data_IF_226170814178
#
_entry.id   IF_226170814178
#
_cell.length_a   1.000
_cell.length_b   1.000
_cell.length_c   1.000
_cell.angle_alpha   90.00
_cell.angle_beta   90.00
_cell.angle_gamma   90.00
#
_symmetry.space_group_name_H-M   'P 1'
#
loop_
_entity.id
_entity.type
_entity.pdbx_description
1 polymer ?
#
# COMPACT_ATOMS: atom_id res chain seq x y z
N UNK A 1 -1.92 5.13 9.37
CA UNK A 1 -1.68 5.02 8.14
C UNK A 1 -2.46 4.92 7.12
N UNK A 2 -3.83 4.63 7.11
CA UNK A 2 -4.79 4.82 6.05
C UNK A 2 -5.58 6.28 5.93
N UNK A 3 -5.64 6.77 7.11
CA UNK A 3 -5.55 8.31 6.89
C UNK A 3 -5.23 9.20 7.03
N UNK A 4 -3.52 8.67 6.95
CA UNK A 4 -2.43 9.71 6.00
C UNK A 4 -2.70 10.01 4.95
N UNK A 5 -2.52 8.57 3.94
CA UNK A 5 -2.58 8.61 2.50
C UNK A 5 -4.14 8.89 1.80
N UNK A 6 -5.34 8.93 3.01
CA UNK A 6 -6.79 9.97 2.23
C UNK A 6 -6.20 11.22 2.55
N UNK A 7 -5.71 11.48 3.67
CA UNK A 7 -5.60 12.76 4.02
C UNK A 7 -4.57 13.83 2.32
N UNK A 8 -3.81 12.95 2.22
CA UNK A 8 -2.77 13.05 1.27
C UNK A 8 -3.86 12.91 -0.12
N UNK A 9 -4.26 11.67 -0.31
CA UNK A 9 -5.36 12.11 -2.21
C UNK A 9 -5.98 13.41 -1.98
N UNK A 10 -6.57 13.82 -0.87
CA UNK A 10 -7.68 14.71 -0.58
C UNK A 10 -7.01 16.35 -0.89
N UNK A 11 -5.66 16.50 -0.75
CA UNK A 11 -4.72 17.43 -1.67
C UNK A 11 -4.36 17.74 -2.62
N UNK A 12 -4.20 16.29 -3.00
CA UNK A 12 -3.51 16.06 -4.07
C UNK A 12 -4.28 16.25 -5.81
N UNK A 13 -4.17 17.81 -6.31
CA UNK A 13 -4.89 17.93 -7.29
C UNK A 13 -3.52 18.06 -8.63
N UNK A 14 -3.70 16.96 -8.95
CA UNK A 14 -2.93 16.59 -10.34
C UNK A 14 -3.20 15.74 -11.35
N UNK A 15 -2.88 16.48 -12.63
CA UNK A 15 -3.30 15.83 -13.87
C UNK A 15 -2.73 14.23 -13.87
N UNK A 16 -3.29 12.97 -13.90
CA UNK A 16 -2.46 12.01 -14.24
C UNK A 16 -2.14 11.75 -15.54
N UNK A 17 -0.59 11.10 -15.52
CA UNK A 17 -0.16 10.66 -17.04
C UNK A 17 -1.19 9.40 -17.62
N UNK A 18 -1.96 9.43 -18.25
CA UNK A 18 -2.69 8.56 -18.95
C UNK A 18 -2.44 6.87 -19.54
N UNK A 19 -0.93 6.99 -19.26
CA UNK A 19 0.11 5.84 -19.56
C UNK A 19 0.27 5.00 -18.33
N UNK A 20 0.35 5.84 -17.33
CA UNK A 20 0.39 5.37 -15.50
C UNK A 20 -0.87 4.63 -15.57
N UNK A 21 -1.87 5.89 -15.37
CA UNK A 21 -3.15 4.62 -14.96
C UNK A 21 -3.83 3.48 -15.82
N UNK A 22 -3.37 3.60 -17.31
CA UNK A 22 -3.71 2.59 -18.03
C UNK A 22 -2.92 1.27 -18.02
N UNK A 23 -1.26 1.68 -17.39
CA UNK A 23 -0.63 0.36 -16.75
C UNK A 23 -1.56 0.20 -15.55
N UNK A 24 -1.98 0.78 -14.31
CA UNK A 24 -2.26 0.41 -13.30
C UNK A 24 -3.76 -0.12 -13.73
N UNK A 25 -4.46 -0.16 -14.35
CA UNK A 25 -5.75 -0.66 -14.66
C UNK A 25 -5.86 -2.33 -15.63
N UNK A 26 -4.76 -2.23 -16.31
CA UNK A 26 -3.50 -3.78 -16.93
C UNK A 26 -3.94 -4.12 -15.55
N UNK A 27 -2.66 -4.00 -14.41
CA UNK A 27 -2.56 -4.75 -13.73
C UNK A 27 -3.50 -5.43 -12.76
N UNK A 28 -4.02 -4.40 -12.51
CA UNK A 28 -5.57 -4.68 -11.70
C UNK A 28 -6.74 -5.42 -12.49
N UNK A 29 -6.91 -5.82 -13.64
CA UNK A 29 -7.91 -6.98 -14.18
C UNK A 29 -6.94 -7.95 -14.48
N UNK A 30 -5.14 -8.02 -14.36
CA UNK A 30 -4.32 -9.36 -14.39
C UNK A 30 -4.52 -9.45 -12.71
N UNK A 31 -4.37 -8.82 -11.77
CA UNK A 31 -5.32 -9.57 -10.62
C UNK A 31 -5.98 -9.64 -10.45
N UNK A 32 -7.09 -9.08 -10.56
CA UNK A 32 -8.30 -9.94 -11.24
C UNK A 32 -8.72 -11.50 -11.51
N UNK A 33 -7.91 -11.80 -12.82
CA UNK A 33 -8.08 -12.82 -12.60
C UNK A 33 -7.36 -13.54 -12.67
N UNK A 34 -6.06 -13.37 -11.88
CA UNK A 34 -5.56 -14.31 -11.02
C UNK A 34 -6.38 -14.68 -9.89
N UNK A 35 -7.25 -13.65 -9.31
CA UNK A 35 -8.16 -14.41 -7.97
C UNK A 35 -9.09 -15.28 -8.73
N UNK A 36 -9.86 -15.22 -9.68
CA UNK A 36 -10.88 -16.14 -10.43
C UNK A 36 -10.32 -17.42 -10.73
N UNK A 37 -8.74 -17.53 -11.63
CA UNK A 37 -8.67 -18.85 -11.72
C UNK A 37 -7.77 -19.51 -10.19
N UNK A 38 -7.42 -18.80 -9.55
CA UNK A 38 -7.30 -19.38 -7.91
C UNK A 38 -8.45 -19.53 -7.22
N UNK A 39 -9.62 -19.45 -7.74
CA UNK A 39 -11.27 -19.64 -7.02
C UNK A 39 -11.26 -21.18 -7.95
N UNK A 40 -10.59 -21.52 -8.77
CA UNK A 40 -11.05 -22.75 -9.83
C UNK A 40 -11.68 -22.13 -11.48
N UNK A 41 -12.21 -21.33 -11.61
CA UNK A 41 -12.73 -20.52 -12.66
C UNK A 41 -12.10 -20.97 -13.77
N UNK A 42 -12.85 -21.64 -14.98
CA UNK A 42 -11.78 -21.48 -15.73
C UNK A 42 -12.06 -20.49 -17.27
N UNK A 43 -11.46 -20.71 -18.11
CA UNK A 43 -11.53 -19.58 -19.56
C UNK A 43 -11.72 -18.05 -18.95
N UNK A 44 -10.60 -17.90 -17.64
CA UNK A 44 -11.21 -16.53 -17.26
C UNK A 44 -10.19 -15.47 -18.51
N UNK A 45 -9.24 -15.98 -18.85
CA UNK A 45 -8.54 -14.71 -19.85
C UNK A 45 -9.40 -14.61 -20.89
N UNK A 46 -10.73 -15.45 -21.24
CA UNK A 46 -11.61 -14.77 -21.98
C UNK A 46 -12.92 -14.15 -21.73
N UNK A 47 -12.73 -13.75 -20.16
CA UNK A 47 -13.78 -12.69 -19.55
C UNK A 47 -13.35 -11.78 -19.93
N UNK A 48 -14.44 -10.76 -20.51
CA UNK A 48 -14.43 -9.30 -21.09
C UNK A 48 -14.48 -9.07 -19.34
N UNK A 49 -13.47 -8.17 -18.90
CA UNK A 49 -13.18 -7.55 -17.98
C UNK A 49 -13.78 -5.93 -17.95
N UNK A 50 -14.66 -5.37 -18.08
CA UNK A 50 -14.49 -3.70 -17.97
C UNK A 50 -13.91 -2.94 -17.39
N UNK A 51 -12.85 -2.43 -18.55
CA UNK A 51 -11.50 -1.62 -18.02
C UNK A 51 -12.12 -0.57 -16.83
N UNK A 52 -13.04 0.28 -17.04
CA UNK A 52 -14.11 1.33 -16.81
C UNK A 52 -14.15 0.99 -14.71
N UNK A 53 -14.52 -0.32 -14.45
CA UNK A 53 -14.35 -0.39 -13.75
C UNK A 53 -13.86 -0.49 -12.76
N UNK A 54 -12.67 -0.39 -13.39
CA UNK A 54 -11.32 0.00 -12.49
C UNK A 54 -10.47 0.93 -12.51
N UNK A 55 -11.15 2.31 -13.54
CA UNK A 55 -10.42 3.23 -13.95
C UNK A 55 -10.59 4.33 -12.26
N UNK A 56 -11.31 4.31 -11.89
CA UNK A 56 -11.41 5.56 -11.01
C UNK A 56 -10.47 4.55 -9.94
N UNK A 57 -10.35 3.49 -9.44
CA UNK A 57 -9.19 2.97 -8.38
C UNK A 57 -7.91 2.77 -8.70
N UNK A 58 -7.62 2.79 -10.30
CA UNK A 58 -6.52 3.13 -10.59
C UNK A 58 -5.94 4.27 -10.71
N UNK A 59 -6.91 5.61 -10.97
CA UNK A 59 -6.73 6.77 -10.79
C UNK A 59 -6.08 7.13 -9.43
N UNK A 60 -6.86 6.78 -8.53
CA UNK A 60 -6.76 6.59 -7.27
C UNK A 60 -5.06 6.13 -6.82
N UNK A 61 -4.53 4.95 -7.57
CA UNK A 61 -3.61 4.37 -7.24
C UNK A 61 -2.39 5.65 -7.68
N UNK A 62 -2.83 5.84 -8.64
CA UNK A 62 -1.69 6.35 -9.21
C UNK A 62 -1.56 7.45 -9.07
N UNK A 63 -2.46 8.46 -8.35
CA UNK A 63 -2.21 9.70 -7.98
C UNK A 63 -1.32 9.48 -6.08
N UNK A 64 -1.63 8.23 -5.91
CA UNK A 64 -0.99 8.44 -4.44
C UNK A 64 0.59 8.14 -4.62
N UNK A 65 0.76 6.86 -5.47
CA UNK A 65 1.98 6.72 -5.97
C UNK A 65 3.16 8.11 -6.30
N UNK A 66 2.30 8.89 -7.40
CA UNK A 66 2.51 9.83 -7.64
C UNK A 66 3.55 11.02 -6.53
N UNK A 67 2.14 11.18 -5.31
CA UNK A 67 2.21 12.08 -3.82
C UNK A 67 3.16 11.57 -3.17
N UNK A 68 3.40 9.99 -2.87
CA UNK A 68 4.30 9.44 -2.00
C UNK A 68 5.52 9.58 -2.72
N UNK A 69 5.82 9.35 -3.60
CA UNK A 69 6.99 8.88 -4.58
C UNK A 69 7.75 10.81 -4.74
N UNK A 70 6.70 11.98 -5.09
CA UNK A 70 7.37 13.10 -5.05
C UNK A 70 7.45 13.22 -3.29
N UNK A 71 6.98 12.99 -2.25
CA UNK A 71 7.80 13.33 -0.84
C UNK A 71 8.17 12.49 -0.92
N UNK A 72 8.63 11.46 -1.10
CA UNK A 72 10.00 11.08 -0.55
C UNK A 72 11.05 11.53 -1.14
N UNK A 73 10.81 11.86 -2.51
CA UNK A 73 12.22 12.20 -3.42
C UNK A 73 12.22 13.83 -2.17
N UNK A 74 11.50 14.53 -2.32
CA UNK A 74 11.50 15.88 -1.62
C UNK A 74 12.32 16.03 -0.03
N UNK A 75 12.23 14.68 0.51
CA UNK A 75 12.39 14.66 1.77
C UNK A 75 13.50 14.03 2.04
N UNK A 76 13.95 12.97 1.49
CA UNK A 76 15.00 11.85 1.46
C UNK A 76 14.18 10.94 2.57
N UNK A 77 13.23 10.54 2.43
CA UNK A 77 12.51 9.40 2.96
C UNK A 77 12.97 7.75 2.52
N UNK A 78 13.68 7.35 2.09
CA UNK A 78 13.76 6.64 1.49
C UNK A 78 14.51 5.03 2.47
N UNK A 79 13.91 4.02 2.35
CA UNK A 79 14.59 2.72 3.33
C UNK A 79 15.91 3.14 3.72
N UNK A 80 16.33 3.21 4.75
CA UNK A 80 17.95 2.53 5.03
C UNK A 80 18.03 1.48 5.40
N UNK A 81 19.11 1.16 5.41
CA UNK A 81 19.51 -0.28 5.58
C UNK A 81 19.31 -0.82 6.93
N UNK A 82 19.87 -0.18 7.81
CA UNK A 82 19.28 -0.61 9.39
C UNK A 82 17.66 -0.65 9.37
N UNK A 83 17.05 0.04 8.63
CA UNK A 83 15.58 -0.08 8.96
C UNK A 83 14.64 -0.98 8.29
N UNK A 84 15.83 -1.42 7.25
CA UNK A 84 14.88 -2.52 6.59
C UNK A 84 15.50 -3.76 7.22
N UNK A 85 16.37 -4.13 7.96
CA UNK A 85 16.76 -5.42 8.74
C UNK A 85 15.88 -5.13 9.51
N UNK A 86 16.06 -3.91 10.94
CA UNK A 86 14.85 -3.43 11.72
C UNK A 86 13.31 -4.32 11.35
N UNK A 87 13.00 -3.90 10.61
CA UNK A 87 11.61 -4.43 10.18
C UNK A 87 11.16 -5.99 9.59
N UNK A 88 12.51 -6.53 9.14
CA UNK A 88 12.42 -8.31 8.91
C UNK A 88 12.76 -8.79 9.98
N UNK A 89 13.65 -8.31 11.40
CA UNK A 89 13.25 -8.88 12.11
C UNK A 89 12.28 -9.00 13.25
N UNK A 90 11.32 -7.65 13.04
CA UNK A 90 10.24 -7.33 13.76
C UNK A 90 9.01 -8.56 12.84
N UNK A 91 9.33 -8.41 12.04
CA UNK A 91 8.21 -9.33 10.65
C UNK A 91 8.90 -11.46 11.66
N UNK A 92 9.80 -11.36 11.67
CA UNK A 92 10.68 -12.59 11.90
C UNK A 92 10.38 -12.84 13.69
N UNK A 93 10.38 -11.73 14.28
CA UNK A 93 10.32 -12.20 15.90
C UNK A 93 9.26 -12.85 16.44
N UNK A 94 7.69 -12.77 15.82
CA UNK A 94 6.99 -14.18 16.02
C UNK A 94 6.65 -15.56 16.30
N UNK A 95 8.07 -15.67 15.10
CA UNK A 95 8.12 -17.45 14.13
C UNK A 95 8.96 -17.89 15.43
N UNK A 96 9.00 -19.20 15.67
CA UNK A 96 9.31 -20.02 16.37
C UNK A 96 11.30 -20.01 15.88
N UNK A 97 11.32 -20.01 14.47
CA UNK A 97 12.72 -19.39 13.98
C UNK A 97 13.05 -18.62 13.41
N UNK A 98 13.10 -17.09 14.04
CA UNK A 98 13.14 -16.19 13.57
C UNK A 98 14.52 -15.82 12.87
N UNK A 99 15.72 -16.81 12.67
CA UNK A 99 16.87 -16.68 11.86
C UNK A 99 16.72 -17.03 10.97
N UNK A 100 15.14 -18.14 10.57
CA UNK A 100 15.66 -18.77 9.31
C UNK A 100 14.40 -17.97 8.50
N UNK A 101 13.23 -17.55 8.97
CA UNK A 101 12.77 -16.57 8.17
C UNK A 101 13.29 -15.09 7.53
N UNK A 102 14.55 -14.36 8.45
CA UNK A 102 15.25 -13.33 8.34
C UNK A 102 16.24 -13.80 6.39
N UNK A 103 16.68 -15.12 6.87
CA UNK A 103 16.88 -15.18 5.66
C UNK A 103 16.25 -15.78 4.68
N UNK A 104 14.94 -16.27 5.01
CA UNK A 104 14.14 -16.16 3.80
C UNK A 104 13.86 -14.92 3.18
N UNK A 105 13.94 -13.78 3.78
CA UNK A 105 13.69 -12.75 2.89
C UNK A 105 14.63 -12.20 2.27
N UNK A 106 15.55 -12.40 3.04
CA UNK A 106 16.66 -11.70 2.54
C UNK A 106 17.52 -12.75 0.93
N UNK A 107 16.63 -13.86 1.02
CA UNK A 107 17.60 -14.87 -0.22
C UNK A 107 16.66 -14.14 -1.57
N UNK A 108 15.69 -13.34 -1.37
CA UNK A 108 15.31 -12.94 -2.45
C UNK A 108 15.16 -11.40 -2.25
N UNK A 109 15.65 -11.27 -3.82
CA UNK A 109 15.03 -9.32 -3.73
C UNK A 109 14.18 -9.11 -3.74
N UNK A 110 12.77 -9.68 -4.43
CA UNK A 110 11.45 -9.45 -4.63
C UNK A 110 10.95 -9.19 -3.01
N UNK A 111 11.00 -9.93 -2.26
CA UNK A 111 10.84 -10.33 -0.83
C UNK A 111 11.70 -8.97 -0.20
N UNK A 112 12.74 -8.83 -0.27
CA UNK A 112 12.92 -7.64 0.25
C UNK A 112 12.30 -6.28 -0.31
N UNK A 113 12.31 -6.28 -1.54
CA UNK A 113 11.35 -4.73 -2.01
C UNK A 113 10.33 -4.58 -1.64
N UNK A 114 9.56 -5.56 -1.22
CA UNK A 114 8.71 -5.47 -0.75
C UNK A 114 8.44 -4.90 0.81
N UNK A 115 9.27 -5.29 1.50
CA UNK A 115 9.90 -4.83 3.29
C UNK A 115 10.19 -3.40 2.71
N UNK A 116 11.15 -2.79 1.84
CA UNK A 116 11.73 -2.11 1.55
C UNK A 116 10.45 -0.51 1.32
N UNK A 117 9.84 -1.18 0.65
CA UNK A 117 8.40 -0.19 0.22
C UNK A 117 7.48 -0.29 1.72
N UNK A 118 7.26 -1.51 2.52
CA UNK A 118 6.74 -1.12 3.50
C UNK A 118 7.47 0.03 4.87
N UNK A 119 9.04 -0.23 4.59
CA UNK A 119 9.70 0.98 5.44
C UNK A 119 9.45 2.44 4.77
N UNK A 120 9.30 2.22 3.40
CA UNK A 120 9.13 3.60 2.46
C UNK A 120 7.69 4.39 3.29
N UNK A 121 6.59 3.61 3.26
CA UNK A 121 5.59 4.13 3.75
C UNK A 121 5.35 4.57 5.01
N UNK A 122 6.47 3.89 6.05
CA UNK A 122 6.13 4.32 7.25
C UNK A 122 6.86 5.74 7.47
N UNK A 123 8.29 5.84 6.81
CA UNK A 123 8.76 7.22 6.96
C UNK A 123 7.97 8.11 6.23
N UNK A 124 7.28 8.02 5.30
CA UNK A 124 6.66 8.74 4.67
C UNK A 124 5.38 9.37 5.53
N UNK A 125 4.92 8.43 6.44
CA UNK A 125 3.76 8.25 7.50
C UNK A 125 3.97 9.68 8.77
N UNK A 126 5.61 8.71 9.13
CA UNK A 126 5.52 9.74 10.40
C UNK A 126 6.52 11.10 9.84
N UNK A 127 6.56 11.22 8.85
CA UNK A 127 6.65 12.37 8.16
C UNK A 127 6.12 13.31 7.91
N UNK A 128 4.43 12.99 7.37
CA UNK A 128 3.59 13.86 7.80
C UNK A 128 2.72 13.95 9.36
N UNK A 129 2.78 13.38 9.77
CA UNK A 129 2.18 13.08 11.15
C UNK A 129 3.24 13.90 11.65
N UNK A 130 4.54 14.37 11.37
CA UNK A 130 5.41 14.84 12.16
C UNK A 130 4.95 16.26 12.02
N UNK A 131 4.21 16.97 10.91
CA UNK A 131 4.12 18.28 10.24
C UNK A 131 2.70 18.54 10.12
N UNK A 132 1.43 17.40 10.50
CA UNK A 132 0.47 17.85 10.80
C UNK A 132 -0.22 17.85 12.21
N UNK A 133 -0.65 18.72 12.44
CA UNK A 133 -1.38 19.70 13.43
C UNK A 133 -2.37 17.99 13.93
N UNK A 134 -1.90 17.33 15.44
CA UNK A 134 -2.27 16.40 15.67
C UNK A 134 -3.35 16.45 16.70
N UNK A 135 -4.75 16.77 16.52
CA UNK A 135 -5.26 16.69 17.48
C UNK A 135 -6.15 15.32 18.34
N UNK A 136 -5.70 14.81 18.98
CA UNK A 136 -6.59 13.88 20.07
C UNK A 136 -7.67 14.13 20.36
N UNK A 137 -8.35 12.91 19.58
CA UNK A 137 -10.16 13.08 20.04
C UNK A 137 -10.27 11.63 20.61
N UNK A 138 -10.54 12.20 22.55
CA UNK A 138 -11.50 10.86 22.92
C UNK A 138 -12.54 10.41 22.16
N UNK A 139 -12.37 9.17 21.74
CA UNK A 139 -13.57 8.40 21.24
C UNK A 139 -14.02 7.72 22.65
N UNK A 140 -15.10 7.72 22.51
CA UNK A 140 -16.23 6.03 23.13
C UNK A 140 -15.55 4.74 22.90
N UNK A 141 -15.49 3.82 23.85
CA UNK A 141 -15.54 3.13 23.25
C UNK A 141 -16.38 1.90 21.87
N UNK A 142 -17.46 3.01 22.79
CA UNK A 142 -19.37 2.84 21.28
C UNK A 142 -19.19 2.65 20.43
N UNK A 143 -18.68 4.27 20.31
CA UNK A 143 -17.88 5.04 19.06
C UNK A 143 -17.09 4.73 17.88
N UNK A 144 -16.06 3.76 18.65
CA UNK A 144 -15.12 2.72 18.10
C UNK A 144 -15.50 1.66 17.33
N UNK A 145 -16.49 1.11 18.54
CA UNK A 145 -17.72 -0.39 17.46
C UNK A 145 -18.46 -0.03 16.72
N UNK A 146 -19.45 0.83 17.08
CA UNK A 146 -20.26 0.93 15.59
C UNK A 146 -19.98 1.14 14.46
N UNK A 147 -18.76 1.49 14.00
CA UNK A 147 -18.54 2.05 12.86
C UNK A 147 -18.08 0.84 11.91
N UNK A 148 -17.55 -0.37 12.45
CA UNK A 148 -17.59 -1.82 12.01
C UNK A 148 -18.67 -2.60 11.83
N UNK A 149 -20.03 -2.25 12.42
CA UNK A 149 -21.16 -2.69 12.01
C UNK A 149 -22.36 -2.66 10.95
N UNK A 150 -20.99 -1.52 10.37
CA UNK A 150 -22.27 -0.43 8.87
C UNK A 150 -21.60 -0.85 7.74
N UNK A 151 -20.38 -2.00 7.26
CA UNK A 151 -19.99 -2.44 6.65
C UNK A 151 -20.24 -4.39 6.09
N UNK A 152 -21.34 -4.21 6.64
CA UNK A 152 -21.50 -5.84 6.52
C UNK A 152 -22.59 -6.09 5.10
#
# INVERSE_FOLDING_TARGET
KQAVMDALLAKAELDLPKASVQAEVVRMIESARADLKARGMKDVEKLPIPEDTFRPEAERRVRLGLVVAELVKANDLVAKPDQIKAQVEEMAASYEKPEEVVRYYYADPKRLADVEAMVIENNVTEHVIGKAKVTEKQLAFDDLMGNQDAQG
#
